data_IF_698189841176
#
_entry.id   IF_698189841176
#
_cell.length_a   1.000
_cell.length_b   1.000
_cell.length_c   1.000
_cell.angle_alpha   90.00
_cell.angle_beta   90.00
_cell.angle_gamma   90.00
#
_symmetry.space_group_name_H-M   'P 1'
#
loop_
_entity.id
_entity.type
_entity.pdbx_description
1 polymer ?
#
# COMPACT_ATOMS: atom_id res chain seq x y z
N UNK A 1 6.42 18.93 1.85
CA UNK A 1 7.42 18.51 1.04
C UNK A 1 6.91 16.65 0.92
N UNK A 2 6.34 16.40 -0.37
CA UNK A 2 5.70 15.43 -0.39
C UNK A 2 6.00 13.92 -0.53
N UNK A 3 5.94 12.87 0.40
CA UNK A 3 6.67 11.82 0.27
C UNK A 3 6.73 10.68 -1.14
N UNK A 4 8.41 10.74 -1.29
CA UNK A 4 8.51 10.23 -2.74
C UNK A 4 8.10 8.94 -2.94
N UNK A 5 8.59 8.18 -1.81
CA UNK A 5 7.86 6.78 -1.78
C UNK A 5 6.21 6.54 -2.41
N UNK A 6 5.23 7.21 -1.53
CA UNK A 6 3.66 7.30 -1.02
C UNK A 6 3.46 8.18 -3.37
N UNK A 7 4.21 9.03 -3.77
CA UNK A 7 4.25 9.76 -5.35
C UNK A 7 4.88 8.57 -6.01
N UNK A 8 5.71 7.36 -5.35
CA UNK A 8 5.74 6.28 -6.70
C UNK A 8 4.67 5.05 -6.60
N UNK A 9 4.10 4.96 -6.02
CA UNK A 9 3.14 3.98 -5.82
C UNK A 9 1.51 4.83 -6.53
N UNK A 10 1.70 6.11 -6.63
CA UNK A 10 0.03 6.66 -7.36
C UNK A 10 0.51 7.30 -8.52
N UNK A 11 2.20 7.25 -9.19
CA UNK A 11 2.62 7.67 -10.43
C UNK A 11 2.13 7.06 -11.64
N UNK A 12 1.70 7.50 -12.35
CA UNK A 12 1.18 7.00 -13.76
C UNK A 12 1.65 5.66 -14.32
N UNK A 13 2.83 5.51 -14.20
CA UNK A 13 3.48 4.21 -14.56
C UNK A 13 3.03 3.09 -13.35
N UNK A 14 2.84 3.15 -12.45
CA UNK A 14 2.95 2.44 -11.02
C UNK A 14 0.72 1.89 -11.57
N UNK A 15 -0.08 3.18 -11.97
CA UNK A 15 -0.94 3.11 -12.53
C UNK A 15 -1.24 1.68 -13.75
N UNK A 16 -0.33 2.44 -14.75
CA UNK A 16 0.13 1.53 -15.85
C UNK A 16 0.45 -0.29 -15.54
N UNK A 17 1.34 0.08 -14.75
CA UNK A 17 1.44 -1.58 -14.52
C UNK A 17 0.47 -2.59 -13.49
N UNK A 18 -0.53 -1.65 -12.66
CA UNK A 18 -1.90 -2.31 -12.55
C UNK A 18 -2.60 -2.79 -13.54
N UNK A 19 -2.90 -1.66 -14.05
CA UNK A 19 -3.57 -2.54 -15.29
C UNK A 19 -3.18 -3.63 -16.61
N UNK A 20 -1.87 -3.15 -16.51
CA UNK A 20 -0.96 -4.45 -17.48
C UNK A 20 -0.91 -5.77 -16.76
N UNK A 21 -1.00 -5.85 -15.30
CA UNK A 21 -1.31 -6.97 -14.58
C UNK A 21 -2.42 -7.97 -14.51
N UNK A 22 -3.38 -6.97 -14.65
CA UNK A 22 -4.55 -7.37 -14.73
C UNK A 22 -4.63 -8.23 -16.17
N UNK A 23 -4.12 -7.70 -17.04
CA UNK A 23 -4.44 -7.82 -18.67
C UNK A 23 -3.74 -9.16 -18.82
N UNK A 24 -1.87 -8.92 -18.45
CA UNK A 24 -1.14 -10.07 -19.09
C UNK A 24 -0.57 -11.57 -17.86
N UNK A 25 -0.83 -10.41 -16.75
CA UNK A 25 -1.14 -11.74 -15.73
C UNK A 25 -1.65 -12.41 -14.88
N UNK A 26 -3.09 -12.09 -14.99
CA UNK A 26 -4.03 -12.84 -14.62
C UNK A 26 -5.14 -13.14 -15.79
N UNK A 27 -4.94 -12.76 -16.68
CA UNK A 27 -6.28 -12.95 -18.01
C UNK A 27 -5.48 -13.49 -19.12
N UNK A 28 -3.94 -13.32 -18.91
CA UNK A 28 -3.12 -13.75 -20.57
C UNK A 28 -3.74 -12.74 -21.60
N UNK A 29 -4.65 -12.14 -22.00
CA UNK A 29 -4.66 -11.44 -22.87
C UNK A 29 -3.89 -10.26 -23.69
N UNK A 30 -4.52 -10.48 -25.03
CA UNK A 30 -3.83 -8.81 -26.09
C UNK A 30 -5.09 -7.99 -25.63
N UNK A 31 -4.37 -6.76 -25.96
CA UNK A 31 -5.05 -5.28 -25.78
C UNK A 31 -6.63 -5.47 -26.28
N UNK A 32 -6.49 -6.30 -27.39
CA UNK A 32 -7.57 -6.49 -28.75
C UNK A 32 -8.50 -7.10 -27.86
N UNK A 33 -8.12 -8.23 -27.06
CA UNK A 33 -9.37 -8.97 -26.44
C UNK A 33 -9.35 -8.34 -25.71
N UNK A 34 -9.04 -7.96 -24.42
CA UNK A 34 -9.69 -6.96 -23.40
C UNK A 34 -10.54 -6.06 -23.67
N UNK A 35 -10.53 -5.41 -24.51
CA UNK A 35 -11.16 -4.47 -25.09
C UNK A 35 -12.37 -4.82 -26.05
N UNK A 36 -12.48 -5.83 -26.36
CA UNK A 36 -13.49 -6.56 -26.93
C UNK A 36 -14.90 -6.06 -26.36
N UNK A 37 -16.25 -5.66 -26.46
CA UNK A 37 -16.90 -5.66 -26.04
C UNK A 37 -16.99 -4.88 -25.36
N UNK A 38 -16.26 -3.77 -24.83
CA UNK A 38 -16.27 -2.50 -24.21
C UNK A 38 -16.38 -1.43 -24.59
N UNK A 39 -15.93 -0.30 -23.86
CA UNK A 39 -16.30 0.61 -24.19
C UNK A 39 -14.71 1.41 -24.21
N UNK A 40 -13.31 0.84 -24.05
CA UNK A 40 -12.16 1.03 -23.94
C UNK A 40 -11.80 0.29 -25.20
N UNK A 41 -10.98 1.41 -26.08
CA UNK A 41 -9.91 0.82 -27.04
C UNK A 41 -8.59 1.13 -26.88
N UNK A 42 -8.00 -0.35 -27.79
CA UNK A 42 -6.63 -0.81 -27.84
C UNK A 42 -6.33 0.43 -27.42
N UNK A 43 -6.03 1.31 -28.18
CA UNK A 43 -5.14 2.82 -28.18
C UNK A 43 -5.13 3.05 -26.61
N UNK A 44 -6.38 3.75 -26.19
CA UNK A 44 -6.18 4.12 -25.08
C UNK A 44 -6.00 3.19 -23.86
N UNK A 45 -6.07 2.05 -23.86
CA UNK A 45 -5.62 1.25 -22.86
C UNK A 45 -4.09 1.19 -23.30
N UNK A 46 -3.45 1.13 -24.18
CA UNK A 46 -1.92 1.36 -24.63
C UNK A 46 -1.35 2.58 -24.04
N UNK A 47 -2.37 3.90 -23.96
CA UNK A 47 -1.53 4.65 -23.40
C UNK A 47 -1.40 4.86 -21.99
N UNK A 48 -3.08 4.12 -21.69
CA UNK A 48 -2.75 4.31 -19.75
C UNK A 48 -1.38 3.24 -19.25
N UNK A 49 -1.17 2.05 -20.11
CA UNK A 49 -0.43 0.77 -19.64
C UNK A 49 1.31 1.33 -19.61
N UNK A 50 1.01 2.71 -20.67
CA UNK A 50 2.54 3.49 -20.58
C UNK A 50 2.63 4.73 -20.50
N UNK A 51 1.73 4.48 -19.52
CA UNK A 51 1.80 6.65 -19.14
C UNK A 51 1.69 7.18 -19.75
N UNK A 52 1.55 7.16 -21.13
CA UNK A 52 1.47 8.33 -21.86
C UNK A 52 0.60 9.80 -21.57
N UNK A 53 0.70 11.03 -22.14
CA UNK A 53 -0.51 12.12 -21.46
C UNK A 53 -0.19 11.96 -20.07
N UNK A 54 0.08 11.35 -19.25
CA UNK A 54 -0.64 11.57 -17.64
C UNK A 54 -1.35 10.04 -17.43
N UNK A 55 -1.00 9.14 -17.97
CA UNK A 55 -2.05 7.84 -17.90
C UNK A 55 -3.33 7.89 -17.65
N UNK A 56 -2.91 6.41 -16.48
CA UNK A 56 -5.22 6.32 -16.48
C UNK A 56 -5.12 7.45 -15.41
N UNK A 57 -6.30 8.17 -15.85
CA UNK A 57 -7.47 9.55 -15.34
C UNK A 57 -8.27 8.20 -14.29
N UNK A 58 -9.22 8.92 -12.88
CA UNK A 58 -10.12 8.25 -12.59
C UNK A 58 -11.39 7.52 -13.50
N UNK A 59 -11.69 8.48 -14.11
CA UNK A 59 -12.90 8.11 -15.25
C UNK A 59 -12.47 6.90 -15.92
N UNK A 60 -11.11 6.93 -16.67
CA UNK A 60 -10.56 5.35 -16.76
C UNK A 60 -10.39 4.31 -15.98
N UNK A 61 -9.99 4.42 -14.76
CA UNK A 61 -10.11 3.78 -13.95
C UNK A 61 -11.67 3.02 -13.28
N UNK A 62 -12.61 3.52 -13.45
CA UNK A 62 -13.26 2.94 -13.26
C UNK A 62 -14.19 2.47 -14.36
N UNK A 63 -13.91 2.64 -15.62
CA UNK A 63 -13.82 1.83 -16.67
C UNK A 63 -13.44 0.38 -17.07
N UNK A 64 -11.81 0.94 -16.12
CA UNK A 64 -11.39 -0.96 -16.26
C UNK A 64 -11.81 -1.84 -14.95
N UNK A 65 -12.26 -1.21 -14.03
CA UNK A 65 -13.02 -2.31 -12.68
C UNK A 65 -14.01 -2.85 -13.32
N UNK A 66 -14.73 -2.06 -14.14
CA UNK A 66 -16.07 -2.38 -14.71
C UNK A 66 -15.98 -3.47 -15.93
N UNK A 67 -14.64 -3.41 -16.29
CA UNK A 67 -13.91 -4.17 -17.50
C UNK A 67 -13.09 -5.53 -16.68
N UNK A 68 -12.83 -5.47 -16.08
CA UNK A 68 -12.34 -6.57 -15.01
C UNK A 68 -13.44 -7.33 -14.19
N UNK A 69 -14.09 -6.86 -14.08
CA UNK A 69 -15.32 -7.40 -13.18
C UNK A 69 -15.78 -8.13 -14.45
N UNK A 70 -16.42 -7.74 -15.83
CA UNK A 70 -17.01 -8.72 -16.60
C UNK A 70 -16.12 -9.80 -17.06
N UNK A 71 -14.49 -9.40 -17.36
CA UNK A 71 -13.66 -10.69 -17.01
C UNK A 71 -13.86 -11.53 -16.12
N UNK A 72 -14.45 -11.54 -14.57
CA UNK A 72 -14.19 -12.32 -13.38
C UNK A 72 -13.24 -11.87 -12.87
N UNK A 73 -12.47 -10.86 -12.60
CA UNK A 73 -11.26 -9.80 -12.17
C UNK A 73 -11.64 -9.01 -11.29
N UNK A 74 -11.59 -9.25 -9.76
CA UNK A 74 -11.49 -8.19 -8.74
C UNK A 74 -10.82 -7.64 -8.62
N UNK A 75 -10.64 -6.03 -8.66
CA UNK A 75 -9.82 -4.82 -8.57
C UNK A 75 -10.85 -3.71 -7.99
N UNK A 76 -10.01 -2.93 -7.80
CA UNK A 76 -10.71 -1.73 -7.22
C UNK A 76 -9.79 -0.25 -7.71
N UNK A 77 -10.61 1.02 -7.86
CA UNK A 77 -10.41 1.97 -7.87
C UNK A 77 -8.91 2.57 -7.27
N UNK A 78 -8.96 2.56 -6.01
CA UNK A 78 -8.24 2.87 -5.15
C UNK A 78 -7.05 1.64 -5.31
N UNK A 79 -7.29 0.58 -5.69
CA UNK A 79 -5.56 -0.19 -5.85
C UNK A 79 -5.28 -0.25 -7.39
N UNK A 80 -6.03 0.06 -8.13
CA UNK A 80 -5.33 0.87 -9.78
C UNK A 80 -4.99 2.07 -9.39
N UNK A 81 -5.35 2.91 -8.67
CA UNK A 81 -4.81 4.47 -8.78
C UNK A 81 -3.67 4.70 -7.43
N UNK A 82 -4.20 4.02 -6.61
CA UNK A 82 -3.27 4.56 -5.61
C UNK A 82 -2.57 2.79 -4.89
N UNK A 83 -2.78 1.83 -5.44
CA UNK A 83 -2.03 0.54 -4.66
C UNK A 83 -2.81 0.37 -3.03
N UNK A 84 -3.70 0.65 -2.87
CA UNK A 84 -4.62 0.73 -1.55
C UNK A 84 -5.73 -0.20 -1.69
N UNK A 85 -5.89 -1.20 -0.79
CA UNK A 85 -6.39 -2.17 -0.77
C UNK A 85 -6.25 -3.95 -1.51
N UNK A 86 -6.53 -4.56 -1.49
CA UNK A 86 -6.10 -6.08 -2.64
C UNK A 86 -5.73 -6.32 -3.50
N UNK A 87 -4.95 -6.80 -4.06
CA UNK A 87 -4.25 -6.91 -5.33
C UNK A 87 -5.32 -7.86 -5.97
N UNK A 88 -5.26 -7.06 -7.60
CA UNK A 88 -6.33 -7.52 -8.11
C UNK A 88 -6.18 -9.18 -8.15
N UNK A 89 -7.54 -10.20 -8.22
CA UNK A 89 -7.35 -11.32 -8.04
C UNK A 89 -8.98 -11.94 -8.52
N UNK A 90 -8.74 -13.02 -8.98
CA UNK A 90 -10.11 -13.77 -10.16
C UNK A 90 -11.18 -13.71 -8.94
N UNK A 91 -12.54 -13.78 -9.43
CA UNK A 91 -13.45 -13.50 -8.29
C UNK A 91 -13.82 -15.12 -7.63
N UNK A 92 -13.88 -15.05 -6.39
CA UNK A 92 -14.47 -15.97 -6.03
C UNK A 92 -15.49 -15.87 -4.82
N UNK A 93 -16.48 -16.28 -4.37
CA UNK A 93 -17.46 -16.45 -3.50
C UNK A 93 -17.23 -16.09 -2.52
N UNK A 94 -16.03 -16.09 -1.98
CA UNK A 94 -15.48 -14.99 -0.45
C UNK A 94 -15.15 -13.33 -0.57
N UNK A 95 -15.41 -13.00 -1.92
CA UNK A 95 -14.96 -11.88 -1.92
C UNK A 95 -16.01 -10.66 -1.90
N UNK A 96 -17.69 -11.37 -1.95
CA UNK A 96 -18.62 -9.87 -1.26
C UNK A 96 -18.49 -9.54 -0.33
N UNK A 97 -18.02 -10.37 0.78
CA UNK A 97 -18.16 -9.51 2.33
C UNK A 97 -16.91 -8.21 2.57
N UNK A 98 -15.89 -8.53 1.25
CA UNK A 98 -14.58 -8.02 2.10
C UNK A 98 -14.55 -6.01 1.09
N UNK A 99 -15.06 -6.03 0.03
CA UNK A 99 -15.11 -5.10 -0.70
C UNK A 99 -15.92 -3.65 0.14
N UNK A 100 -16.43 -3.60 1.03
CA UNK A 100 -17.20 -2.83 1.21
C UNK A 100 -16.44 -2.17 2.60
N UNK A 101 -15.33 -3.12 2.65
CA UNK A 101 -14.37 -2.43 4.30
C UNK A 101 -13.06 -1.64 3.85
N UNK A 102 -12.78 -2.28 2.36
CA UNK A 102 -11.74 -1.52 2.09
C UNK A 102 -11.78 -0.48 1.25
N UNK A 103 -13.16 -0.23 0.68
CA UNK A 103 -13.31 0.96 0.19
C UNK A 103 -13.49 2.50 1.17
N UNK A 104 -13.86 1.37 2.35
CA UNK A 104 -14.02 2.82 3.30
C UNK A 104 -12.25 2.93 3.75
N UNK A 105 -11.95 2.63 4.23
CA UNK A 105 -10.68 2.34 4.42
C UNK A 105 -9.50 3.02 4.00
N UNK A 106 -10.01 3.04 2.30
CA UNK A 106 -8.87 3.51 1.23
C UNK A 106 -9.45 4.94 1.01
N UNK A 107 -10.63 5.30 1.50
CA UNK A 107 -11.16 7.05 1.55
C UNK A 107 -10.72 7.94 2.74
N UNK A 108 -10.63 6.98 3.71
CA UNK A 108 -9.72 7.36 4.79
C UNK A 108 -8.49 7.27 5.29
N UNK A 109 -7.21 7.04 4.03
CA UNK A 109 -6.48 6.63 3.80
C UNK A 109 -5.92 7.82 2.31
N UNK A 110 -6.70 8.12 2.14
CA UNK A 110 -6.46 9.25 0.71
C UNK A 110 -6.72 10.95 1.66
N UNK A 111 -7.48 11.12 2.11
CA UNK A 111 -7.67 11.84 3.25
C UNK A 111 -6.48 11.80 4.67
N UNK A 112 -6.23 10.79 5.00
CA UNK A 112 -5.01 11.22 5.80
C UNK A 112 -3.99 11.78 5.20
N UNK A 113 -3.69 11.25 4.07
CA UNK A 113 -2.38 11.68 2.93
C UNK A 113 -2.57 12.92 3.13
N UNK A 114 -3.46 13.03 2.67
CA UNK A 114 -3.50 15.20 2.95
C UNK A 114 -3.12 16.02 4.06
N UNK A 115 -2.75 15.32 5.21
CA UNK A 115 -1.76 15.96 6.41
C UNK A 115 -0.56 16.21 6.22
N UNK A 116 -0.49 17.72 6.36
CA UNK A 116 1.32 17.82 6.65
C UNK A 116 2.10 16.70 7.19
N UNK A 117 2.89 16.41 6.64
CA UNK A 117 4.30 15.47 7.10
C UNK A 117 3.58 13.84 7.51
N UNK A 118 1.97 13.72 6.64
CA UNK A 118 2.04 12.03 6.99
C UNK A 118 2.60 11.16 6.44
N UNK A 119 3.11 9.49 6.40
CA UNK A 119 3.01 8.92 6.24
C UNK A 119 2.19 7.54 6.29
N UNK A 120 1.98 6.85 5.41
CA UNK A 120 1.48 5.46 5.66
C UNK A 120 1.59 4.17 5.00
N UNK A 121 1.40 3.22 5.22
CA UNK A 121 1.90 1.42 5.25
C UNK A 121 0.84 0.88 5.61
N UNK A 122 1.16 -0.72 4.71
CA UNK A 122 -0.04 -1.29 5.19
C UNK A 122 1.85 -2.57 6.00
N UNK A 123 0.91 -3.08 7.12
CA UNK A 123 1.67 -4.28 8.02
C UNK A 123 1.96 -5.15 7.07
N UNK A 124 3.39 -5.73 6.76
CA UNK A 124 3.79 -7.22 5.79
C UNK A 124 4.55 -8.35 6.80
N UNK A 125 4.87 -8.12 7.67
CA UNK A 125 5.48 -9.08 8.72
C UNK A 125 4.83 -8.72 10.10
N UNK A 126 5.15 -9.90 10.95
CA UNK A 126 4.98 -10.38 12.04
C UNK A 126 5.43 -9.63 13.49
N UNK A 127 6.37 -9.28 12.53
CA UNK A 127 7.32 -8.42 14.07
C UNK A 127 6.73 -7.03 15.45
N UNK A 128 5.49 -6.49 14.42
CA UNK A 128 4.87 -6.05 15.81
C UNK A 128 3.13 -6.63 16.09
N UNK A 129 3.41 -7.65 16.09
CA UNK A 129 2.04 -8.58 16.93
C UNK A 129 2.39 -8.63 18.51
N UNK A 130 1.31 -8.73 19.27
CA UNK A 130 -0.30 -8.61 19.12
C UNK A 130 -0.92 -7.32 18.57
N UNK A 131 -0.48 -6.28 18.53
CA UNK A 131 -1.01 -5.03 18.27
C UNK A 131 -1.34 -4.92 17.34
N UNK A 132 -0.12 -5.02 16.20
CA UNK A 132 -0.78 -4.89 14.65
C UNK A 132 -0.21 -6.14 13.88
N UNK A 133 -0.50 -6.45 13.01
CA UNK A 133 -1.03 -7.61 12.08
C UNK A 133 -0.45 -7.38 10.52
N UNK A 134 0.05 -8.66 9.87
CA UNK A 134 0.18 -8.06 9.07
C UNK A 134 -1.60 -8.00 8.07
N UNK A 135 -1.70 -6.62 6.72
CA UNK A 135 -2.33 -6.11 6.50
C UNK A 135 -3.44 -5.54 7.08
N UNK A 136 -3.09 -4.76 8.39
CA UNK A 136 -3.41 -3.63 8.67
C UNK A 136 -3.13 -2.30 8.37
N UNK A 137 -3.63 -1.42 8.34
CA UNK A 137 -2.94 -0.12 7.43
C UNK A 137 -2.72 0.75 8.63
N UNK A 138 -1.83 1.34 8.51
CA UNK A 138 -1.39 2.34 9.40
C UNK A 138 -0.49 3.56 8.96
N UNK A 139 -0.99 4.66 9.54
CA UNK A 139 -0.48 6.29 9.26
C UNK A 139 0.00 6.62 10.36
N UNK A 140 1.51 7.53 10.41
CA UNK A 140 2.03 8.30 11.65
C UNK A 140 2.34 9.73 10.69
N UNK A 141 2.69 10.22 11.49
CA UNK A 141 3.24 12.12 11.47
C UNK A 141 4.96 11.95 11.61
N UNK A 142 5.66 12.14 10.47
CA UNK A 142 6.89 12.33 10.51
C UNK A 142 6.85 13.47 11.65
N UNK A 143 8.15 13.40 12.92
CA UNK A 143 8.50 14.47 13.29
C UNK A 143 9.90 15.17 12.99
N UNK A 144 10.39 16.10 13.44
CA UNK A 144 11.09 16.90 13.09
C UNK A 144 12.01 16.90 13.73
N UNK A 145 12.48 16.50 14.90
CA UNK A 145 13.02 15.57 16.05
C UNK A 145 13.14 14.02 16.21
N UNK A 146 13.79 13.01 15.60
CA UNK A 146 13.40 11.82 15.46
C UNK A 146 13.49 11.43 17.38
N UNK A 147 14.52 12.10 18.27
CA UNK A 147 14.29 11.86 19.48
C UNK A 147 12.91 11.37 20.28
N UNK A 148 12.00 12.31 19.62
CA UNK A 148 10.44 11.83 20.24
C UNK A 148 10.05 11.04 19.63
N UNK A 149 10.28 10.31 18.98
CA UNK A 149 10.27 9.01 18.68
C UNK A 149 10.36 7.67 19.07
N UNK A 150 11.49 8.15 20.35
CA UNK A 150 12.11 6.79 20.45
C UNK A 150 10.79 6.49 22.05
N UNK A 151 10.83 4.88 21.71
CA UNK A 151 10.03 4.46 22.76
C UNK A 151 8.53 4.17 22.11
N UNK A 152 8.24 4.71 20.96
CA UNK A 152 7.11 4.72 20.32
C UNK A 152 6.66 3.35 18.69
N UNK A 153 6.01 2.74 18.47
CA UNK A 153 5.83 2.74 17.11
C UNK A 153 5.72 3.51 16.64
N UNK A 154 6.17 3.19 15.73
CA UNK A 154 6.70 4.22 14.25
C UNK A 154 6.98 3.38 12.56
N UNK A 155 6.45 4.29 11.78
CA UNK A 155 7.03 4.16 10.31
C UNK A 155 7.95 4.33 10.50
N UNK A 156 9.21 4.20 10.30
CA UNK A 156 10.67 4.17 10.09
C UNK A 156 11.19 4.18 9.05
N UNK A 157 12.04 5.32 7.93
CA UNK A 157 11.87 5.16 6.70
C UNK A 157 13.50 5.05 7.48
N UNK A 158 14.24 4.15 6.68
CA UNK A 158 15.98 3.87 6.92
C UNK A 158 16.33 5.55 5.67
N UNK A 159 17.83 5.52 5.85
CA UNK A 159 18.75 6.05 4.66
C UNK A 159 18.63 5.27 3.57
N UNK A 160 18.87 4.50 3.23
CA UNK A 160 18.66 3.63 2.09
C UNK A 160 16.90 3.61 1.26
N UNK A 161 16.07 4.35 2.14
CA UNK A 161 14.73 4.59 1.21
C UNK A 161 13.95 2.91 2.14
N UNK A 162 14.53 1.89 2.88
CA UNK A 162 13.56 0.54 3.41
C UNK A 162 12.95 1.12 4.46
N UNK A 163 11.65 0.65 4.45
CA UNK A 163 10.55 1.16 5.75
C UNK A 163 10.45 -0.24 6.26
N UNK A 164 10.23 0.23 7.59
CA UNK A 164 9.97 -0.52 8.59
C UNK A 164 8.80 -0.18 9.51
N UNK A 165 8.09 -1.18 10.27
CA UNK A 165 7.22 -0.78 11.11
C UNK A 165 8.00 -1.16 12.94
N UNK A 166 8.56 -0.48 13.83
CA UNK A 166 9.33 -0.86 14.74
C UNK A 166 9.16 0.00 15.66
N UNK A 167 9.10 -0.57 16.81
CA UNK A 167 9.73 0.64 18.30
C UNK A 167 11.24 1.09 17.78
N UNK A 168 11.31 2.01 18.11
CA UNK A 168 12.03 3.28 17.57
C UNK A 168 13.22 2.94 19.31
N UNK A 169 14.71 2.65 19.47
CA UNK A 169 15.05 2.58 20.30
C UNK A 169 16.67 4.13 20.21
N UNK A 170 17.32 4.33 21.17
CA UNK A 170 18.42 5.09 21.14
C UNK A 170 19.12 3.82 20.88
N UNK A 171 20.38 3.95 19.41
CA UNK A 171 21.18 3.36 19.14
C UNK A 171 22.81 3.35 19.98
N UNK A 172 23.50 2.70 19.80
CA UNK A 172 24.71 3.16 20.83
C UNK A 172 25.29 3.64 20.18
N UNK A 173 25.70 4.51 19.07
CA UNK A 173 26.61 5.50 18.11
C UNK A 173 25.52 6.79 18.42
N UNK A 174 26.77 7.60 18.17
CA UNK A 174 25.68 9.00 17.92
C UNK A 174 24.84 8.90 16.55
N UNK A 175 23.33 9.82 16.56
CA UNK A 175 22.43 9.94 15.43
C UNK A 175 22.31 8.19 14.91
N UNK A 176 22.61 7.33 15.57
CA UNK A 176 21.81 5.87 15.23
C UNK A 176 21.37 5.61 16.15
N UNK A 177 20.00 4.65 15.57
CA UNK A 177 18.91 4.20 16.50
C UNK A 177 18.77 2.64 16.09
N UNK A 178 18.35 1.57 17.24
CA UNK A 178 17.77 0.34 16.78
C UNK A 178 16.22 0.10 16.74
N UNK A 179 15.89 -0.48 15.57
CA UNK A 179 14.63 -0.88 15.16
C UNK A 179 13.97 -2.27 16.22
N UNK A 180 13.34 -2.55 17.00
CA UNK A 180 12.71 -3.24 17.85
C UNK A 180 11.57 -4.14 17.29
N UNK A 181 10.98 -5.04 17.57
CA UNK A 181 10.35 -5.50 17.38
C UNK A 181 9.26 -5.75 18.34
N UNK A 182 8.19 -5.86 18.21
CA UNK A 182 6.95 -6.05 19.60
C UNK A 182 6.95 -7.13 20.04
N UNK A 183 6.79 -8.13 18.94
CA UNK A 183 6.99 -9.73 18.91
C UNK A 183 8.21 -9.82 18.88
N UNK A 184 8.52 -10.62 20.43
CA UNK A 184 9.79 -11.15 20.24
C UNK A 184 9.73 -12.55 20.20
N UNK A 185 8.66 -13.30 19.76
CA UNK A 185 8.63 -14.97 19.58
C UNK A 185 8.41 -14.60 17.72
N UNK A 186 8.86 -13.76 16.81
CA UNK A 186 8.55 -13.64 15.60
C UNK A 186 9.84 -14.88 15.05
N UNK A 187 10.26 -15.95 14.32
CA UNK A 187 10.58 -16.41 13.57
C UNK A 187 10.65 -15.60 11.95
N UNK A 188 9.88 -14.93 11.58
CA UNK A 188 10.05 -14.07 10.21
C UNK A 188 11.10 -13.44 9.74
N UNK A 189 11.12 -12.12 10.82
CA UNK A 189 12.33 -11.72 10.89
C UNK A 189 13.18 -11.46 11.90
N UNK A 190 13.89 -9.82 11.79
CA UNK A 190 15.19 -10.03 12.73
C UNK A 190 14.42 -9.19 14.09
N UNK A 191 14.20 -9.59 15.18
CA UNK A 191 13.90 -9.35 16.33
C UNK A 191 14.53 -8.02 16.29
N UNK A 192 15.91 -7.57 16.34
CA UNK A 192 16.16 -6.41 16.31
C UNK A 192 17.26 -6.02 15.09
N UNK A 193 17.32 -4.86 14.73
CA UNK A 193 18.36 -3.78 13.88
C UNK A 193 18.57 -2.94 14.45
N UNK A 194 20.12 -3.64 14.51
CA UNK A 194 20.91 -2.10 15.14
C UNK A 194 21.12 -1.01 14.59
N UNK A 195 21.87 -0.38 15.40
CA UNK A 195 22.71 1.26 14.76
C UNK A 195 22.46 1.37 13.20
N UNK A 196 20.66 1.71 12.88
CA UNK A 196 20.43 1.99 11.62
C UNK A 196 20.24 3.30 11.81
N UNK A 197 21.02 3.89 10.46
CA UNK A 197 20.34 5.21 10.27
C UNK A 197 19.14 5.98 9.64
N UNK A 198 18.23 6.50 10.20
CA UNK A 198 16.93 7.05 10.08
C UNK A 198 17.20 8.19 9.45
N UNK A 199 16.29 8.15 7.85
CA UNK A 199 15.94 9.28 7.63
C UNK A 199 14.92 9.81 7.84
N UNK A 200 13.56 9.48 8.17
CA UNK A 200 12.69 9.77 8.99
C UNK A 200 11.87 8.94 10.15
N UNK A 201 11.48 8.95 11.07
CA UNK A 201 10.29 8.24 11.96
C UNK A 201 9.35 8.74 12.06
N UNK A 202 8.02 8.13 12.39
CA UNK A 202 6.70 8.55 11.79
C UNK A 202 6.21 7.66 13.15
N UNK A 203 6.01 8.33 14.49
CA UNK A 203 4.72 7.68 15.32
C UNK A 203 3.52 7.21 15.11
N UNK A 204 3.15 5.98 14.99
CA UNK A 204 1.68 5.22 14.64
C UNK A 204 0.35 6.35 14.99
N UNK A 205 -0.30 7.26 14.55
CA UNK A 205 -1.52 7.71 15.30
C UNK A 205 -2.43 7.18 14.74
N UNK A 206 -2.62 6.59 13.62
CA UNK A 206 -3.94 6.26 12.83
C UNK A 206 -3.71 4.67 12.26
N UNK A 207 -4.71 3.65 12.75
CA UNK A 207 -4.97 2.16 12.28
C UNK A 207 -5.85 1.78 12.00
N UNK A 208 -6.48 1.23 10.56
CA UNK A 208 -7.13 0.15 9.86
C UNK A 208 -7.25 -1.14 10.28
N UNK A 209 -7.94 -1.84 10.49
CA UNK A 209 -7.86 -3.54 10.58
C UNK A 209 -8.88 -3.72 9.34
N UNK A 210 -8.96 -4.40 8.84
CA UNK A 210 -9.60 -4.62 7.58
C UNK A 210 -10.74 -6.06 8.93
N UNK A 211 -12.19 -6.02 9.33
CA UNK A 211 -12.78 -6.58 9.57
C UNK A 211 -13.10 -7.93 8.89
N UNK A 212 -12.73 -8.96 9.58
CA UNK A 212 -12.65 -10.74 8.66
C UNK A 212 -13.37 -11.41 9.97
N UNK A 213 -14.54 -11.77 9.21
CA UNK A 213 -15.39 -12.62 10.28
C UNK A 213 -14.93 -13.91 9.52
N UNK A 214 -14.15 -14.67 10.69
CA UNK A 214 -13.42 -16.24 10.67
C UNK A 214 -14.62 -17.00 10.26
N UNK A 215 -15.24 -17.16 9.28
CA UNK A 215 -15.76 -18.54 9.04
C UNK A 215 -15.46 -19.38 9.63
N UNK A 216 -15.61 -20.45 10.68
CA UNK A 216 -15.39 -21.73 11.64
C UNK A 216 -16.07 -22.57 10.20
#
# INVERSE_FOLDING_TARGET
>A
MSNSAINKVSSPEARGKRIRFIREHLLSLAREEFCRDSNITAQSLKGWELAWGGGLSQQGAIKIVKRAKELNIYCTESWLMHGIGRNATPITKDLDIQEGDESHIAKELLLFRELQHSIDTVIKDDGMAPFLYPGNYVGGIIVSNIENAIGKECIIIADNDEIFVRILKRGEEPARYDLVCLNEHTALVKKEIKNTAIKFAAPIVWIRRVFRENNY
#
